data_IF_228924998606
#
_entry.id   IF_228924998606
#
_cell.length_a   1.000
_cell.length_b   1.000
_cell.length_c   1.000
_cell.angle_alpha   90.00
_cell.angle_beta   90.00
_cell.angle_gamma   90.00
#
_symmetry.space_group_name_H-M   'P 1'
#
loop_
_entity.id
_entity.type
_entity.pdbx_description
1 polymer ?
#
# COMPACT_ATOMS: atom_id res chain seq x y z
N UNK A 1 1.24 10.41 -17.19
CA UNK A 1 2.01 9.63 -17.38
C UNK A 1 2.75 9.10 -15.71
N UNK A 2 1.81 8.10 -15.25
CA UNK A 2 3.14 8.26 -13.60
C UNK A 2 4.47 8.19 -13.99
N UNK A 3 5.46 8.53 -13.00
CA UNK A 3 7.02 8.01 -13.66
C UNK A 3 7.37 6.73 -12.74
N UNK A 4 7.72 6.03 -13.56
CA UNK A 4 8.94 4.16 -12.26
C UNK A 4 8.89 4.93 -11.24
N UNK A 5 9.15 6.62 -10.87
CA UNK A 5 9.71 6.71 -9.16
C UNK A 5 8.53 6.97 -8.58
N UNK A 6 6.94 7.07 -8.92
CA UNK A 6 5.72 7.02 -8.19
C UNK A 6 5.50 5.48 -7.50
N UNK A 7 5.85 4.43 -9.21
CA UNK A 7 5.17 3.26 -8.57
C UNK A 7 6.16 2.47 -7.92
N UNK A 8 7.70 2.29 -7.85
CA UNK A 8 8.69 2.31 -6.86
C UNK A 8 8.46 2.37 -5.31
N UNK A 9 8.17 3.83 -5.23
CA UNK A 9 7.77 4.96 -4.00
C UNK A 9 6.72 3.94 -3.20
N UNK A 10 5.62 3.84 -3.99
CA UNK A 10 4.11 2.59 -3.26
C UNK A 10 4.33 1.93 -3.01
N UNK A 11 5.12 1.37 -3.63
CA UNK A 11 5.80 -0.63 -3.27
C UNK A 11 6.76 -0.40 -2.22
N UNK A 12 7.70 0.67 -2.19
CA UNK A 12 8.00 0.30 -0.97
C UNK A 12 7.61 1.24 0.71
N UNK A 13 6.67 1.67 0.12
CA UNK A 13 5.41 2.24 1.72
C UNK A 13 4.87 0.87 2.15
N UNK A 14 4.49 0.15 0.71
CA UNK A 14 3.67 -1.30 0.95
C UNK A 14 4.30 -2.16 1.38
N UNK A 15 5.33 -2.62 1.10
CA UNK A 15 6.42 -3.61 1.84
C UNK A 15 6.59 -3.17 2.58
N UNK A 16 6.94 -1.74 3.65
CA UNK A 16 7.57 -1.65 4.47
C UNK A 16 6.47 -1.55 5.68
N UNK A 17 5.12 -1.31 4.90
CA UNK A 17 3.91 -0.72 6.25
C UNK A 17 4.10 -1.16 7.53
N UNK A 18 4.15 -2.80 7.63
CA UNK A 18 4.14 -3.36 8.98
C UNK A 18 5.84 -3.77 9.25
N UNK A 19 6.86 -3.50 9.28
CA UNK A 19 8.12 -3.70 9.05
C UNK A 19 9.36 -2.66 9.19
N UNK A 20 8.88 -1.06 8.84
CA UNK A 20 9.78 -0.19 8.20
C UNK A 20 10.87 -0.23 7.75
N UNK A 21 11.23 -1.40 6.71
CA UNK A 21 12.05 -1.53 5.91
C UNK A 21 11.72 -2.32 4.76
N UNK A 22 12.37 -2.33 3.45
CA UNK A 22 12.07 -3.26 2.52
C UNK A 22 13.42 -3.46 2.41
N UNK A 23 13.38 -4.66 1.42
CA UNK A 23 14.45 -5.10 0.64
C UNK A 23 14.67 -5.11 -1.14
N UNK A 24 15.75 -5.14 -1.59
CA UNK A 24 15.71 -5.60 -3.40
C UNK A 24 14.54 -7.00 -3.75
N UNK A 25 14.99 -7.60 -2.45
CA UNK A 25 13.89 -8.88 -3.04
C UNK A 25 12.95 -8.78 -2.84
N UNK A 26 11.95 -8.06 -1.89
CA UNK A 26 11.09 -8.29 -1.61
C UNK A 26 10.52 -7.26 -3.10
N UNK A 27 10.79 -5.93 -2.96
CA UNK A 27 10.57 -5.14 -4.40
C UNK A 27 10.26 -5.98 -5.74
N UNK A 28 11.35 -6.39 -5.75
CA UNK A 28 11.31 -7.38 -7.17
C UNK A 28 9.84 -8.16 -7.42
N UNK A 29 10.09 -8.90 -6.37
CA UNK A 29 8.90 -10.05 -6.23
C UNK A 29 7.59 -9.30 -6.53
N UNK A 30 7.51 -7.99 -6.00
CA UNK A 30 6.13 -7.12 -5.68
C UNK A 30 5.73 -6.36 -7.25
N UNK A 31 7.08 -6.30 -7.46
CA UNK A 31 7.20 -5.06 -9.01
C UNK A 31 6.72 -6.06 -10.38
N UNK A 32 7.57 -7.72 -10.45
CA UNK A 32 7.65 -8.13 -10.85
C UNK A 32 8.75 -7.97 -11.87
N UNK A 33 9.69 -7.69 -11.52
CA UNK A 33 10.97 -7.04 -12.44
C UNK A 33 12.18 -7.86 -11.69
N UNK A 34 13.24 -7.72 -12.58
CA UNK A 34 14.72 -8.36 -11.99
C UNK A 34 15.41 -8.05 -10.92
N UNK A 35 16.00 -8.34 -9.95
CA UNK A 35 16.52 -7.73 -8.75
C UNK A 35 17.61 -6.51 -9.25
N UNK A 36 18.30 -6.62 -10.40
CA UNK A 36 18.96 -5.45 -11.17
C UNK A 36 18.36 -4.07 -11.65
N UNK A 37 16.83 -4.05 -12.29
CA UNK A 37 16.51 -3.19 -12.29
C UNK A 37 15.82 -2.39 -11.08
N UNK A 38 15.63 -2.94 -10.02
CA UNK A 38 15.33 -2.56 -8.92
C UNK A 38 16.81 -1.74 -8.24
N UNK A 39 17.85 -2.70 -8.13
CA UNK A 39 19.15 -1.69 -7.45
C UNK A 39 19.20 -0.62 -8.39
N UNK A 40 19.16 -0.39 -9.79
CA UNK A 40 19.52 0.78 -10.57
C UNK A 40 17.76 2.36 -9.94
N UNK A 41 16.85 1.91 -9.68
CA UNK A 41 15.69 2.67 -9.00
C UNK A 41 16.39 2.71 -7.75
N UNK A 42 16.49 2.17 -7.14
CA UNK A 42 16.46 2.21 -5.70
C UNK A 42 17.86 3.32 -5.38
N UNK A 43 18.89 3.06 -6.33
CA UNK A 43 20.15 3.89 -6.14
C UNK A 43 19.72 5.34 -7.11
N UNK A 44 19.08 5.86 -7.91
CA UNK A 44 18.27 7.21 -8.24
C UNK A 44 17.33 7.79 -7.33
N UNK A 45 16.57 6.98 -6.04
CA UNK A 45 15.70 7.53 -5.16
C UNK A 45 16.70 7.66 -4.32
N UNK A 46 17.36 7.47 -4.17
CA UNK A 46 18.99 7.47 -3.05
C UNK A 46 19.61 8.79 -3.44
N UNK A 47 19.89 9.03 -5.12
CA UNK A 47 19.97 10.48 -5.21
C UNK A 47 19.43 11.40 -4.90
N UNK A 48 18.33 10.97 -4.93
CA UNK A 48 16.96 12.39 -5.01
C UNK A 48 16.15 12.34 -3.70
N UNK A 49 17.25 11.48 -2.66
CA UNK A 49 17.08 11.56 -1.17
C UNK A 49 15.45 10.94 -0.67
N UNK A 50 15.08 10.19 -1.64
CA UNK A 50 13.66 9.66 -1.29
C UNK A 50 13.70 8.74 -0.48
N UNK A 51 14.88 7.73 -0.72
CA UNK A 51 15.07 6.79 0.56
C UNK A 51 16.55 6.63 0.88
N UNK A 52 16.49 6.03 2.01
CA UNK A 52 17.55 5.81 2.53
C UNK A 52 17.64 4.33 1.80
N UNK A 53 19.32 3.63 2.13
CA UNK A 53 19.59 2.00 2.29
C UNK A 53 20.76 1.97 2.88
N UNK A 54 20.27 1.00 3.94
CA UNK A 54 21.35 0.61 4.93
C UNK A 54 21.33 -0.96 5.28
N UNK A 55 22.71 -1.33 5.26
CA UNK A 55 22.56 -3.19 5.42
C UNK A 55 21.20 -3.74 4.58
N UNK A 56 21.27 -3.59 3.13
CA UNK A 56 20.57 -4.21 2.64
C UNK A 56 18.94 -3.31 2.92
N UNK A 57 18.72 -3.03 3.98
CA UNK A 57 17.43 -2.27 4.07
C UNK A 57 17.10 -0.96 3.54
N UNK A 58 16.03 -0.69 2.90
CA UNK A 58 15.65 0.25 1.99
C UNK A 58 13.94 0.98 3.13
N UNK A 59 14.38 2.16 3.05
CA UNK A 59 13.57 2.94 4.13
C UNK A 59 12.93 4.20 3.39
N UNK A 60 12.09 4.97 3.51
CA UNK A 60 12.06 6.12 2.93
C UNK A 60 12.21 7.05 4.28
N UNK A 61 12.75 8.38 3.36
CA UNK A 61 13.01 9.49 3.80
C UNK A 61 11.39 10.17 4.44
N UNK A 62 12.03 11.15 4.75
CA UNK A 62 10.15 12.25 5.51
C UNK A 62 10.28 13.08 3.91
N UNK A 63 11.11 12.92 3.39
CA UNK A 63 10.91 13.72 1.75
C UNK A 63 10.02 12.54 0.82
N UNK A 64 10.46 11.57 0.88
CA UNK A 64 10.10 9.97 0.37
C UNK A 64 8.20 10.02 0.42
N UNK A 65 8.31 10.18 2.25
CA UNK A 65 7.34 9.94 2.98
C UNK A 65 6.05 10.75 2.18
N UNK A 66 6.66 12.20 1.91
CA UNK A 66 5.70 13.18 2.21
C UNK A 66 5.24 12.93 0.19
N UNK A 67 6.17 12.43 -0.44
CA UNK A 67 5.23 12.10 -1.54
C UNK A 67 4.52 10.91 -1.89
N UNK A 68 4.99 10.15 -0.82
CA UNK A 68 3.94 8.43 -0.91
C UNK A 68 2.52 9.24 -0.34
N UNK A 69 2.25 10.07 0.76
CA UNK A 69 1.30 10.36 1.22
C UNK A 69 0.47 10.91 0.19
N UNK A 70 0.85 11.78 -0.67
CA UNK A 70 -0.04 12.48 -1.81
C UNK A 70 -0.27 11.76 -2.67
N UNK A 71 0.73 10.80 -2.69
CA UNK A 71 0.03 9.65 -4.23
C UNK A 71 -0.74 8.59 -4.06
N UNK A 72 -0.72 8.37 -2.45
CA UNK A 72 -1.50 7.13 -1.70
C UNK A 72 -2.91 8.19 -1.80
N UNK A 73 -2.97 9.30 -0.83
CA UNK A 73 -4.44 10.06 -1.01
C UNK A 73 -5.17 9.91 -2.37
N UNK A 74 -4.52 10.50 -3.33
CA UNK A 74 -5.12 10.36 -4.82
C UNK A 74 -5.49 8.85 -5.47
N UNK A 75 -4.49 8.00 -5.16
CA UNK A 75 -4.92 6.32 -5.13
C UNK A 75 -6.11 5.77 -4.90
N UNK A 76 -6.02 6.16 -3.40
CA UNK A 76 -6.94 5.51 -2.59
C UNK A 76 -8.45 6.44 -3.01
N UNK A 77 -8.45 7.55 -3.31
CA UNK A 77 -9.27 8.45 -3.49
C UNK A 77 -10.47 7.64 -4.88
N UNK A 78 -9.73 7.77 -5.58
CA UNK A 78 -9.67 7.16 -7.23
C UNK A 78 -10.06 5.38 -6.45
N UNK A 79 -9.77 4.57 -6.14
CA UNK A 79 -10.07 3.22 -5.33
C UNK A 79 -11.41 3.27 -5.13
N UNK A 80 -11.76 4.13 -4.19
CA UNK A 80 -13.18 4.45 -3.56
C UNK A 80 -13.92 4.38 -4.71
N UNK A 81 -13.73 5.77 -5.30
CA UNK A 81 -15.08 6.38 -6.55
C UNK A 81 -14.91 5.08 -7.33
N UNK A 82 -14.03 4.38 -7.99
CA UNK A 82 -14.36 3.29 -9.18
C UNK A 82 -14.91 2.23 -8.30
N UNK A 83 -15.17 1.64 -6.82
CA UNK A 83 -15.92 0.35 -6.08
C UNK A 83 -17.31 1.51 -6.48
N UNK A 84 -17.09 2.55 -5.40
CA UNK A 84 -18.19 2.70 -5.38
C UNK A 84 -19.54 3.43 -6.05
N UNK A 85 -18.82 4.35 -7.01
CA UNK A 85 -19.46 4.56 -7.80
C UNK A 85 -20.02 4.34 -9.80
N UNK A 86 -18.50 3.63 -9.90
CA UNK A 86 -18.59 3.18 -11.35
C UNK A 86 -18.43 1.21 -11.12
N UNK A 87 -18.49 0.68 -9.77
CA UNK A 87 -19.07 -0.73 -9.31
C UNK A 87 -17.99 -1.63 -10.21
N UNK A 88 -16.77 -0.66 -10.37
CA UNK A 88 -15.63 -1.93 -10.94
C UNK A 88 -15.96 -2.96 -9.32
N UNK A 89 -15.52 -4.30 -10.19
CA UNK A 89 -15.45 -5.47 -9.47
C UNK A 89 -13.86 -5.12 -8.81
N UNK A 90 -13.56 -5.56 -7.27
CA UNK A 90 -12.40 -4.95 -6.59
C UNK A 90 -11.08 -5.63 -7.26
N UNK A 91 -10.95 -6.62 -7.99
CA UNK A 91 -9.90 -7.26 -8.53
C UNK A 91 -9.29 -6.20 -9.89
N UNK A 92 -10.05 -5.51 -10.23
CA UNK A 92 -10.15 -4.54 -11.27
C UNK A 92 -9.29 -2.88 -10.91
N UNK A 93 -9.71 -3.29 -9.75
CA UNK A 93 -9.91 -1.29 -8.72
C UNK A 93 -8.23 -1.00 -8.99
N UNK A 94 -7.83 -2.04 -8.68
CA UNK A 94 -6.49 -1.10 -8.46
C UNK A 94 -5.57 -0.74 -9.49
N UNK A 95 -5.65 -1.23 -10.46
CA UNK A 95 -4.93 -1.26 -11.95
C UNK A 95 -5.95 0.26 -12.45
N UNK A 96 -6.92 0.29 -12.56
CA UNK A 96 -7.65 1.66 -12.82
C UNK A 96 -7.61 2.58 -12.11
N UNK A 97 -6.88 2.80 -10.60
CA UNK A 97 -7.31 3.52 -9.67
C UNK A 97 -5.61 3.85 -9.55
N UNK A 98 -4.65 3.21 -10.26
CA UNK A 98 -3.34 3.51 -10.82
C UNK A 98 -2.98 4.40 -11.70
N UNK A 99 -3.66 4.10 -12.55
CA UNK A 99 -4.12 5.05 -13.98
C UNK A 99 -4.63 6.50 -13.86
N UNK A 100 -5.82 6.55 -13.03
CA UNK A 100 -6.94 7.85 -12.61
C UNK A 100 -6.02 8.84 -11.68
N UNK A 101 -5.32 7.55 -10.72
CA UNK A 101 -4.76 8.82 -9.31
C UNK A 101 -3.07 9.47 -10.66
N UNK A 102 -3.51 9.63 -11.72
CA UNK A 102 -1.99 10.05 -12.53
C UNK A 102 -2.51 11.45 -12.54
N UNK A 103 -3.85 11.82 -12.74
CA UNK A 103 -4.54 13.22 -12.65
C UNK A 103 -4.31 13.95 -11.66
N UNK A 104 -3.05 15.14 -11.74
CA UNK A 104 -2.28 15.55 -10.79
C UNK A 104 -2.92 17.23 -10.41
N UNK A 105 -4.86 17.30 -9.98
CA UNK A 105 -5.66 18.38 -10.10
C UNK A 105 -6.08 18.37 -8.26
N UNK A 106 -5.57 18.94 -7.48
CA UNK A 106 -5.94 19.30 -6.56
C UNK A 106 -7.73 19.24 -6.68
N UNK A 107 -7.91 20.20 -7.41
CA UNK A 107 -9.25 20.74 -7.42
C UNK A 107 -10.70 19.17 -8.07
N UNK A 108 -9.67 18.54 -8.75
CA UNK A 108 -10.61 17.43 -8.82
C UNK A 108 -10.86 16.48 -8.06
N UNK A 109 -9.77 16.48 -7.19
CA UNK A 109 -9.26 15.40 -5.99
C UNK A 109 -10.64 15.99 -4.64
N UNK A 110 -9.92 17.30 -4.74
CA UNK A 110 -11.36 17.95 -3.76
C UNK A 110 -12.41 17.79 -3.76
N UNK A 111 -13.13 17.56 -5.01
CA UNK A 111 -14.30 17.33 -5.43
C UNK A 111 -14.73 16.12 -5.13
N UNK A 112 -13.90 14.97 -5.97
CA UNK A 112 -14.26 13.64 -5.56
C UNK A 112 -14.40 13.44 -4.21
N UNK A 113 -13.52 13.53 -2.97
CA UNK A 113 -13.60 13.49 -1.93
C UNK A 113 -14.72 14.06 -1.68
N UNK A 114 -15.21 15.24 -1.52
CA UNK A 114 -16.66 15.67 -1.14
C UNK A 114 -17.70 14.94 -1.74
N UNK A 115 -17.86 14.39 -3.07
CA UNK A 115 -18.84 13.94 -3.55
C UNK A 115 -18.73 12.38 -2.75
N UNK A 116 -17.96 11.56 -2.47
CA UNK A 116 -18.22 10.43 -1.28
C UNK A 116 -17.95 10.93 -0.27
N UNK A 117 -18.88 12.13 0.47
CA UNK A 117 -18.74 12.51 2.01
C UNK A 117 -17.76 12.07 2.64
N UNK A 118 -16.55 12.47 2.29
CA UNK A 118 -15.37 12.60 3.02
C UNK A 118 -14.75 11.16 3.55
N UNK A 119 -14.62 10.13 2.63
CA UNK A 119 -14.26 8.63 2.79
C UNK A 119 -13.10 8.54 3.97
N UNK A 120 -12.53 7.43 5.19
CA UNK A 120 -11.84 7.47 5.55
C UNK A 120 -10.97 6.51 5.14
N UNK A 121 -10.90 5.56 5.32
CA UNK A 121 -10.47 4.20 4.59
C UNK A 121 -11.03 3.93 2.84
N UNK A 122 -10.20 3.14 1.82
CA UNK A 122 -10.20 2.75 0.37
C UNK A 122 -10.96 1.36 1.13
N UNK A 123 -11.18 0.56 -0.09
CA UNK A 123 -12.24 -0.71 -0.03
C UNK A 123 -11.18 -1.99 0.54
N UNK A 124 -9.78 -1.75 0.32
CA UNK A 124 -9.16 -2.49 0.78
C UNK A 124 -8.61 -2.16 2.50
N UNK A 125 -8.86 -1.44 2.64
CA UNK A 125 -8.89 -0.92 4.72
C UNK A 125 -7.46 0.19 4.60
N UNK A 126 -7.08 0.56 3.29
CA UNK A 126 -6.16 1.94 3.63
C UNK A 126 -6.67 3.19 3.97
N UNK A 127 -5.71 4.26 4.61
CA UNK A 127 -6.26 5.29 5.02
C UNK A 127 -6.07 6.26 4.16
N UNK A 128 -6.97 6.97 4.01
CA UNK A 128 -6.80 8.54 3.23
C UNK A 128 -5.73 9.38 3.49
N UNK A 129 -5.53 9.54 4.89
CA UNK A 129 -4.85 10.28 5.22
C UNK A 129 -3.77 9.54 5.97
N UNK A 130 -2.63 9.55 5.88
CA UNK A 130 -1.41 8.87 6.12
C UNK A 130 -1.60 9.08 7.61
N UNK A 131 -0.67 8.75 8.59
CA UNK A 131 0.15 8.99 9.96
C UNK A 131 0.89 9.72 9.31
N UNK A 132 1.15 10.63 10.69
CA UNK A 132 2.55 11.60 10.55
C UNK A 132 4.07 10.61 10.22
N UNK A 133 4.87 11.04 9.87
CA UNK A 133 6.40 10.18 9.63
C UNK A 133 6.58 9.58 10.90
N UNK A 134 6.36 10.71 12.01
CA UNK A 134 6.80 9.67 12.82
C UNK A 134 6.42 8.39 13.21
N UNK A 135 5.08 8.27 13.25
CA UNK A 135 4.32 7.54 13.30
C UNK A 135 4.39 6.22 12.49
N UNK A 136 4.46 6.69 11.35
CA UNK A 136 5.18 5.55 10.36
C UNK A 136 6.41 4.73 10.47
N UNK A 137 7.35 5.54 11.04
CA UNK A 137 8.57 5.07 11.80
C UNK A 137 8.53 3.90 12.67
N UNK A 138 6.92 4.32 13.42
CA UNK A 138 6.88 3.24 14.72
C UNK A 138 5.31 2.33 14.24
N UNK A 139 5.25 2.16 13.69
CA UNK A 139 3.81 1.19 13.26
C UNK A 139 3.50 0.08 14.32
N UNK A 140 2.40 0.51 14.21
CA UNK A 140 1.08 0.02 15.92
C UNK A 140 0.44 -1.25 15.12
N UNK A 141 0.63 -1.17 13.34
CA UNK A 141 -0.07 -2.50 12.72
C UNK A 141 1.16 -3.75 12.43
N UNK A 142 0.44 -4.67 12.67
CA UNK A 142 1.25 -6.05 12.56
C UNK A 142 1.10 -6.68 11.57
N UNK A 143 2.05 -7.30 10.42
CA UNK A 143 1.65 -8.81 9.59
C UNK A 143 1.29 -9.46 10.35
N UNK A 144 0.12 -10.45 9.79
CA UNK A 144 -0.83 -11.72 10.44
C UNK A 144 0.07 -12.69 10.28
N UNK A 145 1.15 -12.77 9.50
CA UNK A 145 2.32 -13.88 9.66
C UNK A 145 3.45 -13.44 10.63
N UNK A 146 3.26 -12.38 11.77
CA UNK A 146 4.19 -12.36 12.65
C UNK A 146 3.70 -11.76 13.93
N UNK A 147 2.16 -12.54 13.68
CA UNK A 147 0.91 -12.88 14.63
C UNK A 147 1.36 -13.93 15.81
N UNK A 148 1.65 -14.30 16.80
CA UNK A 148 1.83 -15.54 17.69
C UNK A 148 -0.11 -16.37 17.56
N UNK A 149 0.01 -17.62 16.97
CA UNK A 149 -0.66 -18.68 17.48
C UNK A 149 -1.82 -18.72 18.99
N UNK A 150 -2.84 -18.30 19.12
CA UNK A 150 -3.82 -18.39 19.68
C UNK A 150 -4.23 -16.75 20.45
N UNK A 151 -3.47 -15.44 19.72
CA UNK A 151 -3.80 -14.61 19.63
C UNK A 151 -5.16 -13.75 18.76
N UNK A 152 -5.85 -13.44 19.86
CA UNK A 152 -6.95 -12.64 18.78
C UNK A 152 -6.60 -11.27 18.14
N UNK A 153 -7.03 -11.05 16.90
CA UNK A 153 -6.71 -9.79 16.29
C UNK A 153 -7.63 -9.50 15.15
N UNK A 154 -7.88 -8.04 14.51
CA UNK A 154 -8.78 -7.30 13.71
C UNK A 154 -8.09 -6.79 12.37
N UNK A 155 -9.07 -7.48 11.62
CA UNK A 155 -8.50 -7.32 10.16
C UNK A 155 -8.71 -6.01 9.63
N UNK A 156 -7.57 -4.84 9.24
CA UNK A 156 -7.69 -3.57 8.93
C UNK A 156 -7.56 -3.26 7.84
N UNK A 157 -6.83 -3.71 7.03
CA UNK A 157 -6.22 -3.43 5.91
C UNK A 157 -5.61 -5.18 5.21
N UNK A 158 -5.47 -5.03 4.02
CA UNK A 158 -4.67 -5.99 3.20
C UNK A 158 -4.22 -5.40 2.37
N UNK A 159 -3.50 -5.90 1.40
CA UNK A 159 -2.57 -5.61 0.34
C UNK A 159 -3.27 -6.33 -1.23
N UNK A 160 -3.21 -4.60 -2.16
CA UNK A 160 -3.78 -4.87 -3.40
C UNK A 160 -3.35 -5.93 -4.09
N UNK A 161 -2.78 -7.32 -3.83
CA UNK A 161 -2.27 -8.04 -4.74
C UNK A 161 -3.42 -8.63 -5.64
N UNK A 162 -3.67 -9.30 -6.90
CA UNK A 162 -4.47 -10.18 -7.22
C UNK A 162 -4.89 -11.66 -6.05
N UNK A 163 -4.23 -12.20 -5.78
CA UNK A 163 -3.71 -13.29 -5.08
C UNK A 163 -4.54 -12.73 -3.58
N UNK A 164 -4.00 -11.99 -3.24
CA UNK A 164 -4.63 -10.96 -1.72
C UNK A 164 -6.33 -11.11 -2.25
N UNK A 165 -6.52 -10.23 -3.40
CA UNK A 165 -8.16 -10.05 -3.14
C UNK A 165 -8.74 -10.89 -3.45
N UNK A 166 -8.31 -12.30 -4.48
CA UNK A 166 -9.10 -13.51 -4.36
C UNK A 166 -9.33 -14.16 -3.13
N UNK A 167 -8.34 -14.12 -2.54
CA UNK A 167 -8.21 -14.98 -1.17
C UNK A 167 -9.45 -14.22 -0.33
N UNK A 168 -9.05 -13.12 -0.02
CA UNK A 168 -10.47 -12.46 0.75
C UNK A 168 -11.74 -12.64 0.47
N UNK A 169 -11.96 -13.05 -1.18
CA UNK A 169 -13.58 -12.78 -1.81
C UNK A 169 -13.69 -14.11 -1.65
N UNK A 170 -13.30 -14.88 -1.19
CA UNK A 170 -12.98 -16.61 -1.73
C UNK A 170 -13.13 -17.01 0.10
N UNK A 171 -12.71 -16.65 0.53
CA UNK A 171 -12.47 -17.31 2.37
C UNK A 171 -13.67 -16.51 3.32
N UNK A 172 -14.33 -15.91 2.98
CA UNK A 172 -15.78 -15.06 3.95
C UNK A 172 -14.63 -14.33 4.75
N UNK A 173 -13.62 -13.78 4.75
CA UNK A 173 -13.08 -12.98 5.39
C UNK A 173 -12.88 -11.59 4.94
N UNK A 174 -12.93 -10.45 5.95
CA UNK A 174 -13.90 -8.95 5.85
C UNK A 174 -12.59 -7.65 6.42
N UNK A 175 -12.96 -6.65 6.39
CA UNK A 175 -12.43 -5.83 7.47
C UNK A 175 -13.00 -5.10 8.26
N UNK A 176 -12.38 -5.29 9.49
CA UNK A 176 -13.33 -4.96 10.58
C UNK A 176 -13.63 -6.34 11.35
N UNK A 177 -13.48 -7.31 10.86
CA UNK A 177 -13.63 -9.11 11.73
C UNK A 177 -12.77 -8.88 12.55
N UNK A 178 -12.84 -10.08 13.63
CA UNK A 178 -12.00 -10.29 14.77
C UNK A 178 -11.75 -11.96 14.27
N UNK A 179 -10.46 -12.83 14.44
CA UNK A 179 -9.89 -13.86 14.12
C UNK A 179 -9.00 -14.20 15.45
N UNK A 180 -9.08 -15.36 15.38
CA UNK A 180 -8.44 -16.16 16.06
C UNK A 180 -7.53 -16.55 15.26
N UNK A 181 -6.11 -16.77 15.84
CA UNK A 181 -4.88 -17.09 14.37
C UNK A 181 -4.95 -18.84 15.75
N UNK A 182 -5.46 -19.74 15.03
CA UNK A 182 -5.29 -20.78 15.31
C UNK A 182 -4.38 -21.81 14.70
N UNK A 183 -3.69 -21.67 13.50
CA UNK A 183 -2.46 -22.17 13.13
C UNK A 183 -1.65 -21.37 12.01
N UNK A 184 -0.04 -21.48 11.74
CA UNK A 184 0.19 -21.08 10.41
C UNK A 184 1.10 -21.73 9.87
N UNK A 185 0.25 -22.20 8.67
CA UNK A 185 0.70 -23.09 7.59
C UNK A 185 1.90 -21.75 6.61
N UNK A 186 2.62 -22.73 6.45
CA UNK A 186 4.04 -21.75 5.73
C UNK A 186 3.88 -22.72 4.46
N UNK A 187 3.08 -21.98 3.62
CA UNK A 187 3.06 -23.05 2.22
C UNK A 187 4.68 -21.94 1.63
N UNK A 188 5.45 -23.45 1.74
CA UNK A 188 6.70 -23.12 0.92
C UNK A 188 6.73 -21.99 -0.40
#
# INVERSE_FOLDING_TARGET
MKSRTSNYLKTIYETSYTQRWTCNKQLATMLGVLPGSVTEAVNRLISQKLVVKNKGQIKLTKRGYQLVADLMYRYRLCEIWLADNIQLSLPEVPRQAWLMSAIDSSVVMAKLNQQMAYPKTSPFGGALKLESFSKYQHPTLLSLLSIPVGKEVKIISFLETPATIHYFQHSGLHLGQVLTINSKNTVL
#
